data_IF_701062970647
#
_entry.id   IF_701062970647
#
_cell.length_a   1.000
_cell.length_b   1.000
_cell.length_c   1.000
_cell.angle_alpha   90.00
_cell.angle_beta   90.00
_cell.angle_gamma   90.00
#
_symmetry.space_group_name_H-M   'P 1'
#
loop_
_entity.id
_entity.type
_entity.pdbx_description
1 polymer ?
#
# COMPACT_ATOMS: atom_id res chain seq x y z
N UNK A 1 -33.71 45.41 -2.15
CA UNK A 1 -33.55 43.63 -1.84
C UNK A 1 -31.86 43.78 -2.20
N UNK A 2 -31.30 43.66 -0.81
CA UNK A 2 -29.53 43.69 -0.27
C UNK A 2 -28.41 42.71 -0.79
N UNK A 3 -27.46 43.09 -1.50
CA UNK A 3 -26.54 42.68 -2.34
C UNK A 3 -25.54 41.59 -1.64
N UNK A 4 -26.00 41.42 -0.28
CA UNK A 4 -26.14 40.47 0.64
C UNK A 4 -26.54 39.36 0.72
N UNK A 5 -28.03 39.49 0.67
CA UNK A 5 -28.62 37.67 0.58
C UNK A 5 -28.35 37.29 -0.88
N UNK A 6 -27.99 37.50 -1.79
CA UNK A 6 -27.62 37.03 -3.11
C UNK A 6 -25.99 35.88 -3.09
N UNK A 7 -25.53 36.50 -2.15
CA UNK A 7 -23.93 36.06 -2.06
C UNK A 7 -24.03 34.40 -0.65
N UNK A 8 -25.15 34.63 -0.12
CA UNK A 8 -25.45 33.34 0.50
C UNK A 8 -26.40 32.58 -0.18
N UNK A 9 -27.07 33.52 -1.15
CA UNK A 9 -27.58 32.12 -1.64
C UNK A 9 -26.94 31.47 -2.44
N UNK A 10 -25.80 31.95 -3.19
CA UNK A 10 -25.12 31.14 -4.48
C UNK A 10 -24.22 30.20 -3.00
N UNK A 11 -23.79 30.56 -2.17
CA UNK A 11 -22.49 29.55 -1.38
C UNK A 11 -23.96 28.34 -1.30
N UNK A 12 -25.25 28.71 -0.02
CA UNK A 12 -25.57 27.53 -0.22
C UNK A 12 -25.95 26.58 -1.33
N UNK A 13 -26.18 27.08 -2.22
CA UNK A 13 -26.61 26.40 -3.82
C UNK A 13 -25.00 25.47 -4.19
N UNK A 14 -24.06 25.78 -3.82
CA UNK A 14 -22.63 25.29 -4.24
C UNK A 14 -22.86 24.48 -3.33
N UNK A 15 -23.01 23.95 -2.72
CA UNK A 15 -23.49 22.61 -1.37
C UNK A 15 -24.05 21.60 -2.06
N UNK A 16 -25.30 22.16 -2.55
CA UNK A 16 -26.59 21.07 -2.69
C UNK A 16 -26.56 20.84 -4.04
N UNK A 17 -25.52 20.93 -5.44
CA UNK A 17 -26.05 20.98 -6.49
C UNK A 17 -24.87 19.41 -6.75
N UNK A 18 -24.35 18.73 -5.73
CA UNK A 18 -23.43 17.48 -5.70
C UNK A 18 -23.81 16.19 -6.05
N UNK A 19 -25.08 16.55 -5.88
CA UNK A 19 -25.74 14.82 -5.67
C UNK A 19 -26.96 14.80 -7.43
N UNK A 20 -26.77 15.80 -8.12
CA UNK A 20 -27.85 15.78 -9.14
C UNK A 20 -26.84 14.91 -10.99
N UNK A 21 -25.57 15.20 -10.82
CA UNK A 21 -25.03 15.14 -11.79
C UNK A 21 -24.19 13.78 -12.21
N UNK A 22 -24.40 12.71 -11.27
CA UNK A 22 -23.90 11.41 -11.26
C UNK A 22 -24.01 10.73 -12.26
N UNK A 23 -23.20 10.21 -13.39
CA UNK A 23 -23.36 9.11 -14.30
C UNK A 23 -23.64 7.69 -13.63
N UNK A 24 -24.58 7.34 -13.70
CA UNK A 24 -24.54 5.87 -12.77
C UNK A 24 -23.23 5.19 -12.91
N UNK A 25 -22.61 4.83 -11.61
CA UNK A 25 -21.65 3.70 -11.90
C UNK A 25 -21.45 2.59 -12.69
N UNK A 26 -20.49 2.31 -13.65
CA UNK A 26 -19.81 1.53 -14.21
C UNK A 26 -18.91 0.54 -14.28
N UNK A 27 -18.65 0.12 -12.94
CA UNK A 27 -17.91 -0.60 -12.29
C UNK A 27 -17.86 -1.27 -11.40
N UNK A 28 -16.91 -2.64 -11.23
CA UNK A 28 -17.86 -4.19 -11.02
C UNK A 28 -18.45 -3.72 -9.15
N UNK A 29 -19.62 -3.62 -9.04
CA UNK A 29 -20.30 -3.32 -7.91
C UNK A 29 -20.32 -3.06 -6.80
N UNK A 30 -20.89 -2.72 -5.76
CA UNK A 30 -20.33 -1.94 -4.53
C UNK A 30 -19.75 -3.20 -3.55
N UNK A 31 -18.36 -3.34 -3.59
CA UNK A 31 -17.64 -3.85 -2.34
C UNK A 31 -18.21 -2.94 -1.20
N UNK A 32 -18.62 -3.78 -0.15
CA UNK A 32 -19.19 -3.35 0.81
C UNK A 32 -18.23 -2.10 1.39
N UNK A 33 -16.61 -2.20 1.49
CA UNK A 33 -15.84 -1.44 1.53
C UNK A 33 -15.51 -0.40 0.72
N UNK A 34 -15.67 -0.50 -0.81
CA UNK A 34 -14.91 0.71 -1.51
C UNK A 34 -15.93 1.63 -1.71
N UNK A 35 -15.35 2.80 -1.80
CA UNK A 35 -16.28 3.90 -2.22
C UNK A 35 -15.71 4.90 -3.38
N UNK A 36 -16.14 5.18 -4.35
CA UNK A 36 -15.42 5.76 -5.32
C UNK A 36 -16.04 7.21 -4.86
N UNK A 37 -15.20 7.89 -4.91
CA UNK A 37 -15.64 9.56 -5.65
C UNK A 37 -15.41 10.19 -6.51
N UNK A 38 -15.58 11.35 -6.70
CA UNK A 38 -15.16 12.01 -7.99
C UNK A 38 -13.83 13.07 -8.12
N UNK A 39 -13.86 13.12 -9.09
CA UNK A 39 -13.03 14.15 -9.45
C UNK A 39 -13.29 16.04 -8.90
N UNK A 40 -12.27 16.61 -8.06
CA UNK A 40 -12.48 17.96 -7.78
C UNK A 40 -11.55 18.66 -8.54
N UNK A 41 -11.57 19.29 -9.68
CA UNK A 41 -10.45 19.92 -10.17
C UNK A 41 -9.58 21.02 -9.36
N UNK A 42 -10.48 21.80 -8.86
CA UNK A 42 -9.58 22.95 -8.18
C UNK A 42 -8.50 22.35 -6.95
N UNK A 43 -9.17 21.28 -6.52
CA UNK A 43 -7.93 20.30 -5.43
C UNK A 43 -7.55 19.12 -6.25
N UNK A 44 -7.98 18.27 -7.61
CA UNK A 44 -6.92 17.92 -8.17
C UNK A 44 -5.90 17.77 -8.76
N UNK A 45 -6.08 19.27 -9.30
CA UNK A 45 -5.28 19.49 -10.25
C UNK A 45 -3.88 19.89 -8.94
N UNK A 46 -3.79 21.19 -8.60
CA UNK A 46 -2.91 21.56 -7.66
C UNK A 46 -2.17 19.86 -6.97
N UNK A 47 -2.73 19.67 -6.44
CA UNK A 47 -2.28 18.32 -6.00
C UNK A 47 -1.19 17.06 -7.27
N UNK A 48 -2.22 17.14 -8.29
CA UNK A 48 -1.05 16.70 -9.14
C UNK A 48 0.17 17.21 -9.35
N UNK A 49 0.31 18.05 -9.69
CA UNK A 49 1.61 19.38 -10.13
C UNK A 49 2.12 19.68 -8.62
N UNK A 50 1.69 19.07 -6.79
CA UNK A 50 2.23 18.84 -6.32
C UNK A 50 2.97 17.64 -6.01
N UNK A 51 2.92 16.66 -6.48
CA UNK A 51 3.33 15.14 -7.03
C UNK A 51 3.99 15.33 -7.53
N UNK A 52 5.11 15.80 -8.39
CA UNK A 52 5.57 15.82 -9.41
C UNK A 52 6.84 15.20 -9.08
N UNK A 53 7.44 16.22 -8.10
CA UNK A 53 8.92 15.43 -7.55
C UNK A 53 8.61 14.07 -6.99
N UNK A 54 7.35 13.87 -6.05
CA UNK A 54 7.26 11.92 -6.03
C UNK A 54 6.96 11.36 -7.50
N UNK A 55 6.57 11.71 -7.99
CA UNK A 55 6.32 10.99 -9.44
C UNK A 55 7.98 10.93 -9.72
N UNK A 56 8.65 11.78 -10.28
CA UNK A 56 9.74 11.49 -10.54
C UNK A 56 10.56 11.02 -9.97
N UNK A 57 10.75 10.87 -8.23
CA UNK A 57 11.77 9.86 -7.34
C UNK A 57 11.06 8.54 -7.66
N UNK A 58 9.94 8.41 -7.28
CA UNK A 58 9.28 7.28 -7.95
C UNK A 58 9.46 6.34 -8.99
N UNK A 59 9.79 7.38 -10.60
CA UNK A 59 9.51 6.98 -11.49
C UNK A 59 8.16 6.03 -11.83
N UNK A 60 7.08 6.68 -10.99
CA UNK A 60 5.65 6.31 -11.44
C UNK A 60 4.94 7.22 -12.00
N UNK A 61 4.82 7.23 -12.75
CA UNK A 61 3.69 8.96 -13.48
C UNK A 61 2.13 8.43 -12.62
N UNK A 62 1.61 6.84 -12.32
CA UNK A 62 0.36 7.19 -11.71
C UNK A 62 0.28 7.68 -10.38
N UNK A 63 1.38 7.61 -9.59
CA UNK A 63 1.21 8.31 -8.25
C UNK A 63 0.26 9.38 -7.98
N UNK A 64 -0.22 9.62 -7.52
CA UNK A 64 -1.11 10.85 -7.00
C UNK A 64 -1.93 11.35 -8.19
N UNK A 65 -2.51 10.40 -9.04
CA UNK A 65 -2.55 11.34 -10.40
C UNK A 65 -4.49 11.42 -10.35
N UNK A 66 -5.07 11.39 -8.91
CA UNK A 66 -6.05 11.33 -8.92
C UNK A 66 -7.19 10.66 -9.67
N UNK A 67 -7.25 9.22 -10.62
CA UNK A 67 -7.56 8.82 -11.72
C UNK A 67 -7.41 7.47 -11.62
N UNK A 68 -7.87 6.85 -10.26
CA UNK A 68 -8.13 5.29 -10.32
C UNK A 68 -8.73 4.90 -11.24
N UNK A 69 -8.25 3.99 -12.20
CA UNK A 69 -8.86 2.59 -12.99
C UNK A 69 -9.48 1.44 -12.01
N UNK A 70 -10.52 1.33 -13.19
CA UNK A 70 -11.20 0.08 -13.26
C UNK A 70 -10.61 -1.39 -12.52
N UNK A 71 -8.82 -0.93 -13.15
CA UNK A 71 -8.13 -2.26 -12.92
C UNK A 71 -7.52 -2.11 -11.52
N UNK A 72 -6.84 -0.96 -11.14
CA UNK A 72 -6.67 -1.04 -9.85
C UNK A 72 -7.70 -1.15 -8.67
N UNK A 73 -9.06 -0.72 -8.86
CA UNK A 73 -9.89 -0.92 -8.12
C UNK A 73 -10.05 -2.62 -8.10
N UNK A 74 -10.28 -3.43 -9.11
CA UNK A 74 -10.40 -4.96 -9.32
C UNK A 74 -9.31 -5.71 -8.61
N UNK A 75 -8.33 -5.10 -9.02
CA UNK A 75 -7.03 -5.67 -8.20
C UNK A 75 -7.20 -5.92 -6.52
N UNK A 76 -7.53 -4.52 -5.84
CA UNK A 76 -8.26 -4.45 -4.83
C UNK A 76 -8.96 -4.70 -3.94
N UNK A 77 -10.28 -5.01 -4.86
CA UNK A 77 -11.58 -5.76 -4.76
C UNK A 77 -11.06 -7.23 -4.05
N UNK A 78 -9.87 -7.45 -5.21
CA UNK A 78 -9.74 -8.83 -5.50
C UNK A 78 -8.82 -9.72 -3.92
N UNK A 79 -7.98 -8.34 -3.47
CA UNK A 79 -7.15 -8.88 -2.18
C UNK A 79 -8.44 -8.23 -1.10
N UNK A 80 -9.11 -7.93 -1.31
CA UNK A 80 -9.78 -7.50 0.03
C UNK A 80 -10.83 -8.93 0.13
N UNK A 81 -11.31 -10.04 -0.88
CA UNK A 81 -11.93 -10.97 -0.79
C UNK A 81 -10.97 -12.12 -0.46
N UNK A 82 -9.90 -12.14 -0.98
CA UNK A 82 -8.68 -13.08 -0.72
C UNK A 82 -8.05 -13.11 0.77
N UNK A 83 -8.45 -12.34 1.84
CA UNK A 83 -8.15 -11.80 3.20
C UNK A 83 -9.53 -11.77 4.00
N UNK A 84 -9.76 -12.41 4.94
CA UNK A 84 -10.68 -12.55 5.82
C UNK A 84 -10.21 -12.41 6.82
N UNK A 85 -10.28 -10.88 7.82
CA UNK A 85 -10.25 -10.69 9.21
C UNK A 85 -11.53 -9.84 9.49
N UNK A 86 -11.95 -10.27 10.76
CA UNK A 86 -13.03 -9.53 11.03
C UNK A 86 -13.00 -7.62 11.30
N UNK A 87 -12.03 -7.23 11.81
CA UNK A 87 -11.59 -5.83 11.89
C UNK A 87 -11.02 -5.60 10.71
N UNK A 88 -10.47 -6.52 9.66
CA UNK A 88 -10.62 -5.66 8.22
C UNK A 88 -11.74 -5.42 7.71
N UNK A 89 -12.33 -6.43 7.34
CA UNK A 89 -13.75 -6.02 6.77
C UNK A 89 -14.51 -4.65 6.98
N UNK A 90 -14.18 -4.35 8.57
CA UNK A 90 -14.77 -2.94 8.81
C UNK A 90 -14.12 -2.00 7.97
N UNK A 91 -12.74 -1.92 7.28
CA UNK A 91 -12.02 -0.44 6.72
C UNK A 91 -12.72 -0.39 5.30
N UNK A 92 -12.57 0.93 5.73
CA UNK A 92 -13.44 1.49 4.38
C UNK A 92 -12.23 1.95 3.60
N UNK A 93 -12.64 1.63 2.71
CA UNK A 93 -11.14 2.08 0.84
C UNK A 93 -11.88 3.16 -0.18
N UNK A 94 -11.36 4.46 -0.16
CA UNK A 94 -11.88 5.61 -0.51
C UNK A 94 -11.03 5.77 -1.67
N UNK A 95 -11.80 5.77 -3.04
CA UNK A 95 -10.63 5.92 -4.02
C UNK A 95 -11.31 7.54 -4.65
N UNK A 96 -10.17 8.53 -4.55
CA UNK A 96 -10.41 9.89 -4.52
C UNK A 96 -11.72 10.45 -4.28
N UNK A 97 -12.57 9.74 -2.77
CA UNK A 97 -13.36 10.74 -2.23
C UNK A 97 -12.77 11.43 -1.11
N UNK A 98 -13.70 12.62 -1.33
CA UNK A 98 -13.55 13.82 -0.45
C UNK A 98 -14.67 13.51 0.83
N UNK A 99 -14.52 13.59 1.97
CA UNK A 99 -15.61 13.57 2.56
C UNK A 99 -15.37 13.23 3.94
N UNK A 100 -14.87 14.64 4.18
CA UNK A 100 -14.51 15.40 5.65
C UNK A 100 -15.14 14.51 6.80
N UNK A 101 -16.57 15.01 6.68
CA UNK A 101 -17.40 14.80 7.78
C UNK A 101 -17.72 13.89 8.16
N UNK A 102 -17.34 12.87 7.14
CA UNK A 102 -17.76 11.04 7.14
C UNK A 102 -16.41 10.84 7.59
N UNK A 103 -15.03 11.41 8.04
CA UNK A 103 -14.33 10.99 8.69
C UNK A 103 -14.26 11.08 10.03
N UNK A 104 -14.16 12.78 10.13
CA UNK A 104 -14.60 13.10 11.97
C UNK A 104 -15.94 11.77 12.15
N UNK A 105 -16.86 11.77 11.70
CA UNK A 105 -17.77 10.54 11.80
C UNK A 105 -17.45 9.07 11.79
N UNK A 106 -16.25 9.04 11.15
CA UNK A 106 -15.88 7.69 11.36
C UNK A 106 -14.91 7.46 12.43
N UNK A 107 -14.06 8.51 12.50
CA UNK A 107 -13.05 8.10 13.64
C UNK A 107 -14.12 8.64 15.48
N UNK A 108 -15.15 8.68 14.98
CA UNK A 108 -16.41 8.24 16.62
C UNK A 108 -16.80 7.32 17.09
N UNK A 109 -17.33 6.55 15.38
CA UNK A 109 -17.65 5.57 15.42
C UNK A 109 -16.47 4.48 15.39
N UNK A 110 -15.16 4.46 14.90
CA UNK A 110 -14.03 3.67 15.25
C UNK A 110 -14.14 3.24 16.83
N UNK A 111 -14.28 1.77 17.30
CA UNK A 111 -14.57 1.19 18.38
C UNK A 111 -12.90 0.57 18.74
N UNK A 112 -12.48 0.40 17.49
CA UNK A 112 -11.25 -0.77 16.95
C UNK A 112 -10.07 0.03 18.01
N UNK A 113 -10.04 1.58 17.95
CA UNK A 113 -9.20 2.71 18.69
C UNK A 113 -10.12 2.58 19.72
N UNK A 114 -9.08 2.90 21.06
CA UNK A 114 -9.27 3.42 22.13
C UNK A 114 -10.10 4.46 22.33
N UNK A 115 -10.48 5.31 23.48
CA UNK A 115 -10.96 6.90 22.86
C UNK A 115 -10.01 7.81 23.41
N UNK A 116 -9.12 7.49 24.29
CA UNK A 116 -8.02 8.30 24.57
C UNK A 116 -6.51 8.63 23.25
N UNK A 117 -6.68 7.50 22.70
CA UNK A 117 -5.85 7.37 21.45
C UNK A 117 -6.68 8.15 20.41
N UNK A 118 -7.95 8.34 19.84
CA UNK A 118 -8.54 8.44 19.01
C UNK A 118 -9.18 9.95 19.18
N UNK A 119 -8.95 10.86 20.63
CA UNK A 119 -9.05 12.29 21.14
C UNK A 119 -7.53 12.52 20.85
N UNK A 120 -6.76 12.21 21.77
CA UNK A 120 -5.41 13.00 21.71
C UNK A 120 -4.91 12.71 20.10
N UNK A 121 -4.41 12.04 19.83
CA UNK A 121 -3.93 11.59 18.23
C UNK A 121 -4.56 11.59 17.44
N UNK A 122 -5.79 10.51 17.35
CA UNK A 122 -6.86 10.48 16.02
C UNK A 122 -7.33 11.72 15.55
N UNK A 123 -8.13 12.45 16.54
CA UNK A 123 -8.40 13.99 16.18
C UNK A 123 -7.67 15.05 15.54
N UNK A 124 -5.84 15.76 16.02
CA UNK A 124 -5.39 16.16 15.27
C UNK A 124 -4.78 15.54 13.86
N UNK A 125 -4.99 14.60 13.85
CA UNK A 125 -4.44 14.17 12.29
C UNK A 125 -5.48 13.64 11.37
N UNK A 126 -6.98 13.63 11.82
CA UNK A 126 -8.23 13.53 10.75
C UNK A 126 -7.94 15.15 10.48
N UNK A 127 -8.17 16.26 11.62
CA UNK A 127 -8.42 17.53 11.48
C UNK A 127 -7.55 17.89 10.04
N UNK A 128 -6.21 17.80 10.31
CA UNK A 128 -4.75 18.22 9.32
C UNK A 128 -5.07 17.32 8.32
N UNK A 129 -4.88 16.02 8.37
CA UNK A 129 -4.63 15.03 7.12
C UNK A 129 -6.15 14.89 5.99
N UNK A 130 -7.28 14.83 6.94
CA UNK A 130 -8.13 14.57 6.12
C UNK A 130 -8.92 15.37 5.79
N UNK A 131 -9.33 16.37 6.84
CA UNK A 131 -10.15 17.43 6.63
C UNK A 131 -9.14 18.46 5.85
N UNK A 132 -8.12 19.16 6.21
CA UNK A 132 -7.51 20.64 6.37
C UNK A 132 -6.89 20.19 4.98
N UNK A 133 -5.77 19.77 5.03
CA UNK A 133 -4.87 19.75 4.15
C UNK A 133 -5.24 18.20 3.29
N UNK A 134 -6.66 17.82 3.05
CA UNK A 134 -7.36 16.69 2.54
C UNK A 134 -6.73 15.47 2.21
N UNK A 135 -5.69 15.12 2.42
CA UNK A 135 -4.77 14.03 2.29
C UNK A 135 -4.54 14.06 0.49
N UNK A 136 -5.06 15.21 -0.20
CA UNK A 136 -5.28 15.38 -1.48
C UNK A 136 -4.85 16.06 -2.17
N UNK A 137 -4.13 17.21 -0.95
CA UNK A 137 -3.06 18.56 -1.80
C UNK A 137 -1.70 18.20 -1.85
N UNK A 138 -0.91 18.11 0.27
CA UNK A 138 0.00 18.01 0.14
C UNK A 138 0.13 17.35 1.87
N UNK A 139 1.41 17.19 2.26
CA UNK A 139 2.36 16.53 1.28
C UNK A 139 2.37 14.96 1.40
N UNK A 140 0.95 14.75 1.58
CA UNK A 140 1.19 12.74 1.21
C UNK A 140 -0.11 12.24 0.28
N UNK A 141 0.07 11.35 -0.36
CA UNK A 141 -0.60 10.71 -1.43
C UNK A 141 -1.69 9.59 -0.40
N UNK A 142 -1.70 8.50 -0.78
CA UNK A 142 -2.44 7.37 -0.48
C UNK A 142 -2.19 7.12 0.89
N UNK A 143 -2.69 6.99 2.16
CA UNK A 143 -2.30 6.48 3.22
C UNK A 143 -3.58 5.95 3.82
N UNK A 144 -3.29 4.90 4.74
CA UNK A 144 -4.18 4.51 6.03
C UNK A 144 -4.12 5.05 7.18
N UNK A 145 -5.24 5.39 7.20
CA UNK A 145 -5.76 6.24 8.87
C UNK A 145 -5.96 5.22 9.68
N UNK A 146 -5.17 4.67 11.22
CA UNK A 146 -5.89 3.81 11.75
C UNK A 146 -6.83 4.62 13.03
N UNK A 147 -7.11 5.27 13.05
CA UNK A 147 -7.95 6.06 13.67
C UNK A 147 -9.56 6.39 12.87
N UNK A 148 -9.44 6.18 12.34
CA UNK A 148 -10.80 6.59 10.65
C UNK A 148 -11.27 4.98 10.66
N UNK A 149 -10.15 4.38 10.54
CA UNK A 149 -9.92 3.02 9.90
C UNK A 149 -10.73 3.22 8.35
N UNK A 150 -10.03 3.83 7.68
CA UNK A 150 -10.26 4.38 6.39
C UNK A 150 -8.73 4.42 5.51
N UNK A 151 -8.68 3.66 4.66
CA UNK A 151 -7.59 3.74 3.08
C UNK A 151 -8.09 4.87 2.41
N UNK A 152 -7.06 5.92 2.16
CA UNK A 152 -7.70 6.86 1.55
C UNK A 152 -6.65 6.90 -0.11
N UNK A 153 -7.34 6.43 -1.21
CA UNK A 153 -6.80 5.92 -2.35
C UNK A 153 -6.41 7.53 -3.41
N UNK A 154 -5.87 7.80 -3.93
CA UNK A 154 -5.31 8.69 -5.01
C UNK A 154 -4.45 8.34 -6.50
N UNK A 155 -3.62 7.25 -6.22
CA UNK A 155 -2.78 6.79 -7.08
C UNK A 155 -3.48 5.60 -7.48
N UNK A 156 -3.30 6.03 -9.15
CA UNK A 156 -3.79 4.05 -10.12
C UNK A 156 -3.00 3.38 -10.11
N UNK A 157 -2.12 3.27 -9.06
CA UNK A 157 -1.14 1.86 -8.95
C UNK A 157 -1.80 1.13 -8.38
N UNK A 158 -2.01 -0.64 -9.03
CA UNK A 158 -2.51 -1.65 -8.02
C UNK A 158 -0.84 -1.86 -6.72
N UNK A 159 0.03 -1.83 -6.85
CA UNK A 159 0.69 -2.02 -5.98
C UNK A 159 1.10 -0.92 -4.47
N UNK A 160 0.44 0.72 -4.60
CA UNK A 160 -0.02 1.29 -3.98
C UNK A 160 -0.85 0.93 -2.87
N UNK A 161 -2.54 0.41 -4.28
CA UNK A 161 -3.73 0.35 -3.19
C UNK A 161 -3.44 -1.13 -2.45
N UNK A 162 -2.33 -2.00 -2.91
CA UNK A 162 -2.50 -3.08 -1.74
C UNK A 162 -1.77 -2.93 -0.83
N UNK A 163 -0.50 -2.14 -1.05
CA UNK A 163 0.14 -1.95 0.14
C UNK A 163 -0.84 -0.87 0.99
N UNK A 164 -1.57 0.15 0.87
CA UNK A 164 -2.47 0.40 1.78
C UNK A 164 -3.76 -0.36 2.11
N UNK A 165 -3.54 -1.15 1.42
CA UNK A 165 -4.52 -2.41 2.08
C UNK A 165 -3.81 -3.51 2.76
N UNK A 166 -2.55 -3.66 2.65
CA UNK A 166 -1.61 -4.41 3.86
C UNK A 166 -1.31 -3.68 5.11
N UNK A 167 -1.20 -2.38 5.34
CA UNK A 167 -1.38 -1.38 6.26
C UNK A 167 -2.59 -1.40 7.05
N UNK A 168 -4.13 -1.75 6.33
CA UNK A 168 -5.31 -2.14 7.14
C UNK A 168 -5.20 -3.77 7.79
N UNK A 169 -4.87 -4.36 7.34
CA UNK A 169 -4.70 -6.13 7.27
C UNK A 169 -3.66 -6.46 8.16
N UNK A 170 -2.84 -5.62 8.50
CA UNK A 170 -1.59 -5.43 9.31
C UNK A 170 -2.44 -4.66 10.62
N UNK A 171 -3.15 -3.73 10.66
CA UNK A 171 -3.48 -3.17 11.80
C UNK A 171 -4.45 -4.13 12.03
N UNK A 172 -5.41 -4.68 11.43
CA UNK A 172 -6.34 -5.77 11.71
C UNK A 172 -6.13 -6.49 12.87
N UNK A 173 -4.97 -7.38 12.70
CA UNK A 173 -4.28 -8.45 13.47
C UNK A 173 -3.79 -8.30 15.02
N UNK A 174 -3.68 -6.41 15.43
CA UNK A 174 -3.42 -6.59 16.67
C UNK A 174 -4.43 -5.64 17.78
N UNK A 175 -4.52 -6.33 18.80
CA UNK A 175 -5.53 -6.30 19.67
C UNK A 175 -5.36 -4.31 20.26
N UNK A 176 -4.17 -4.42 20.20
CA UNK A 176 -4.20 -2.55 21.32
C UNK A 176 -3.82 -1.98 20.01
N UNK A 177 -4.90 -1.68 19.15
CA UNK A 177 -4.77 -0.67 17.63
C UNK A 177 -4.09 0.63 17.85
N UNK A 178 -4.62 1.00 19.27
CA UNK A 178 -4.33 2.54 19.25
C UNK A 178 -2.50 2.60 19.68
N UNK A 179 -2.46 1.64 20.59
CA UNK A 179 -0.71 1.63 21.07
C UNK A 179 -0.13 1.41 19.81
N UNK A 180 -0.39 0.35 18.25
CA UNK A 180 0.38 0.02 17.98
C UNK A 180 0.69 1.49 16.51
N UNK A 181 -0.58 1.89 16.53
CA UNK A 181 -0.55 3.49 16.14
C UNK A 181 0.70 4.48 16.58
N UNK A 182 0.19 4.51 17.86
CA UNK A 182 1.33 5.46 18.90
C UNK A 182 2.81 5.55 18.61
N UNK A 183 3.12 3.91 18.80
CA UNK A 183 4.56 3.13 18.03
C UNK A 183 4.97 4.05 17.07
N UNK A 184 4.16 3.81 15.99
CA UNK A 184 5.16 4.41 14.39
C UNK A 184 5.45 5.56 14.80
N UNK A 185 5.71 6.76 15.83
CA UNK A 185 6.23 8.42 16.20
C UNK A 185 7.28 7.23 16.54
N UNK A 186 7.66 6.58 17.31
CA UNK A 186 9.05 6.05 17.44
C UNK A 186 9.80 5.61 16.27
N UNK A 187 11.48 6.41 16.13
CA UNK A 187 11.87 6.26 14.91
C UNK A 187 12.16 4.35 14.65
N UNK A 188 12.55 4.05 13.59
CA UNK A 188 12.66 2.94 13.22
C UNK A 188 11.21 1.89 13.07
N UNK A 189 10.19 2.27 13.75
CA UNK A 189 9.23 1.11 13.94
C UNK A 189 8.11 1.59 13.25
N UNK A 190 8.07 3.15 12.05
CA UNK A 190 7.32 3.39 11.15
C UNK A 190 7.93 2.45 10.00
N UNK A 191 9.23 2.21 10.05
CA UNK A 191 9.88 1.85 9.02
C UNK A 191 9.16 0.41 8.98
N UNK A 192 9.49 -1.00 10.04
CA UNK A 192 9.03 -1.54 10.40
C UNK A 192 7.42 -2.23 9.40
N UNK A 193 6.41 -1.02 10.35
CA UNK A 193 5.17 -1.07 9.30
C UNK A 193 4.92 -0.69 8.13
N UNK A 194 5.85 0.02 7.23
CA UNK A 194 6.15 0.17 5.99
C UNK A 194 6.47 -1.13 5.38
N UNK A 195 7.59 -1.80 6.05
CA UNK A 195 7.72 -2.84 5.27
C UNK A 195 6.64 -4.03 5.77
N UNK A 196 5.67 -4.21 6.23
CA UNK A 196 4.45 -4.87 6.92
C UNK A 196 4.11 -4.98 5.51
N UNK A 197 3.45 -3.72 5.52
CA UNK A 197 2.64 -3.30 4.27
C UNK A 197 3.50 -3.65 2.79
N UNK A 198 4.03 -3.43 2.68
CA UNK A 198 4.90 -3.72 1.00
C UNK A 198 4.70 -5.55 1.19
N UNK A 199 5.01 -6.44 2.44
CA UNK A 199 5.23 -7.64 2.49
C UNK A 199 4.05 -8.49 2.31
N UNK A 200 2.79 -8.02 2.92
CA UNK A 200 1.67 -8.20 2.45
C UNK A 200 1.69 -8.13 1.36
N UNK A 201 1.23 -6.90 0.48
CA UNK A 201 0.90 -6.44 -0.75
C UNK A 201 1.96 -7.75 -1.80
N UNK A 202 3.21 -7.72 -1.63
CA UNK A 202 3.91 -8.30 -2.82
C UNK A 202 3.46 -9.80 -2.63
N UNK A 203 3.56 -10.57 -1.26
CA UNK A 203 2.96 -11.83 -0.72
C UNK A 203 1.21 -12.15 -1.54
N UNK A 204 0.57 -11.01 -1.05
CA UNK A 204 -0.41 -11.59 -2.08
C UNK A 204 -0.03 -11.52 -3.46
N UNK A 205 0.49 -11.15 -4.07
CA UNK A 205 0.87 -10.99 -5.63
C UNK A 205 1.59 -12.77 -6.39
N UNK A 206 2.47 -13.00 -5.07
CA UNK A 206 3.01 -13.97 -5.48
C UNK A 206 1.86 -15.38 -5.21
N UNK A 207 0.61 -15.06 -4.39
CA UNK A 207 0.25 -16.10 -3.59
C UNK A 207 -0.99 -16.32 -4.82
N UNK A 208 -1.00 -15.41 -5.69
CA UNK A 208 -2.22 -14.91 -7.24
C UNK A 208 -1.64 -15.25 -8.27
N UNK A 209 -0.07 -15.78 -7.87
CA UNK A 209 0.73 -16.16 -9.39
C UNK A 209 1.00 -14.98 -10.29
N UNK A 210 0.73 -13.60 -9.85
CA UNK A 210 0.79 -12.59 -10.34
C UNK A 210 2.01 -12.03 -10.70
N UNK A 211 3.03 -12.61 -11.32
CA UNK A 211 4.66 -12.49 -11.55
C UNK A 211 4.64 -10.84 -12.52
N UNK A 212 3.75 -10.67 -12.93
CA UNK A 212 4.41 -9.07 -13.47
C UNK A 212 3.88 -7.75 -12.50
N UNK A 213 2.45 -7.85 -11.52
CA UNK A 213 2.28 -7.50 -10.69
C UNK A 213 3.47 -7.15 -9.22
N UNK A 214 3.97 -8.57 -9.07
CA UNK A 214 5.11 -9.11 -8.20
C UNK A 214 6.15 -8.18 -8.57
N UNK A 215 6.38 -8.14 -9.74
CA UNK A 215 7.57 -7.63 -10.38
C UNK A 215 7.07 -5.77 -10.39
N UNK A 216 5.91 -5.44 -10.81
CA UNK A 216 6.04 -3.98 -10.48
C UNK A 216 5.87 -3.43 -9.34
N UNK A 217 5.19 -4.40 -7.87
CA UNK A 217 5.81 -4.05 -6.47
C UNK A 217 6.76 -3.89 -5.95
N UNK A 218 7.83 -4.47 -6.69
CA UNK A 218 9.10 -4.41 -6.30
C UNK A 218 9.54 -3.27 -7.23
N UNK A 219 9.13 -2.97 -8.18
CA UNK A 219 9.88 -2.08 -8.41
C UNK A 219 9.62 -0.05 -7.79
N UNK A 220 7.95 -0.43 -7.33
CA UNK A 220 6.85 0.98 -7.01
C UNK A 220 7.21 0.97 -5.37
N UNK A 221 7.61 -0.25 -4.66
CA UNK A 221 6.87 -0.11 -3.01
C UNK A 221 8.64 -0.33 -2.81
N UNK A 222 9.24 -0.87 -3.41
CA UNK A 222 11.29 -1.06 -2.59
C UNK A 222 11.95 1.13 -3.11
N UNK A 223 11.97 1.51 -3.81
CA UNK A 223 12.05 3.23 -3.95
C UNK A 223 10.91 4.17 -2.96
N UNK A 224 9.86 3.93 -2.45
CA UNK A 224 8.93 4.49 -1.25
C UNK A 224 9.47 3.57 -0.32
N UNK A 225 9.47 2.79 -0.07
CA UNK A 225 10.00 2.35 1.90
C UNK A 225 11.63 3.15 1.77
N UNK A 226 12.50 3.06 0.29
CA UNK A 226 13.97 3.81 0.48
C UNK A 226 13.57 5.46 0.97
N UNK A 227 12.60 5.78 0.11
CA UNK A 227 12.39 7.33 1.21
C UNK A 227 11.79 7.37 2.15
N UNK A 228 11.45 6.86 3.51
CA UNK A 228 11.04 6.66 4.57
C UNK A 228 12.36 6.37 5.25
N UNK A 229 13.04 5.28 4.61
CA UNK A 229 14.61 4.95 5.09
C UNK A 229 15.50 6.17 5.33
N UNK A 230 15.48 7.15 4.03
CA UNK A 230 16.22 8.21 3.74
C UNK A 230 15.76 9.61 4.70
N UNK A 231 14.41 9.41 4.95
CA UNK A 231 14.34 10.55 5.87
C UNK A 231 14.79 10.71 7.31
N UNK A 232 15.37 9.62 7.56
CA UNK A 232 16.45 9.98 9.07
C UNK A 232 17.33 10.49 8.42
N UNK A 233 17.85 11.08 7.09
CA UNK A 233 18.98 11.73 6.63
C UNK A 233 18.42 13.28 6.81
N UNK A 234 19.35 14.14 6.32
CA UNK A 234 18.81 15.61 6.23
C UNK A 234 18.29 15.99 4.85
N UNK A 235 16.89 16.38 5.04
CA UNK A 235 15.88 16.60 3.46
C UNK A 235 16.34 17.51 2.51
N UNK A 236 16.29 17.48 1.60
CA UNK A 236 15.21 16.02 0.44
C UNK A 236 15.99 15.32 0.09
N UNK A 237 17.84 15.62 0.35
CA UNK A 237 19.10 14.67 0.03
C UNK A 237 19.04 12.88 0.69
N UNK A 238 18.78 13.53 1.58
CA UNK A 238 18.37 11.64 2.22
C UNK A 238 17.38 11.11 1.55
N UNK A 239 15.60 11.90 1.49
CA UNK A 239 15.21 10.87 0.70
C UNK A 239 15.41 10.11 -1.01
N UNK A 240 15.75 11.10 -1.21
CA UNK A 240 16.42 11.09 -2.76
C UNK A 240 17.49 10.23 -2.79
N UNK A 241 18.62 9.75 -2.01
CA UNK A 241 19.84 8.86 -1.68
C UNK A 241 19.03 7.18 -1.31
N UNK A 242 17.52 7.46 -0.22
CA UNK A 242 17.29 6.37 -0.14
C UNK A 242 16.12 5.58 -1.11
N UNK A 243 15.63 6.48 -1.98
CA UNK A 243 14.49 6.16 -3.17
C UNK A 243 16.08 5.28 -3.95
N UNK A 244 17.37 6.44 -4.28
CA UNK A 244 18.08 5.66 -5.45
C UNK A 244 18.10 4.36 -4.93
N UNK A 245 18.65 4.05 -3.34
CA UNK A 245 19.05 2.64 -3.01
C UNK A 245 17.80 1.70 -3.68
N UNK A 246 16.60 2.57 -2.99
CA UNK A 246 15.35 1.56 -3.08
C UNK A 246 15.22 0.62 -4.47
N UNK A 247 15.19 1.79 -5.48
CA UNK A 247 15.27 1.05 -6.83
C UNK A 247 16.26 0.43 -7.65
N UNK A 248 17.87 0.89 -6.87
CA UNK A 248 18.68 -0.72 -6.89
C UNK A 248 18.19 -1.77 -6.35
N UNK A 249 17.47 -2.11 -5.44
CA UNK A 249 17.25 -2.98 -4.63
C UNK A 249 16.16 -3.57 -4.96
N UNK A 250 15.48 -3.11 -5.44
CA UNK A 250 14.14 -2.98 -6.24
C UNK A 250 14.06 -3.88 -7.72
N UNK A 251 15.21 -3.67 -8.48
CA UNK A 251 15.49 -4.01 -9.56
C UNK A 251 16.28 -5.20 -9.98
N UNK A 252 17.20 -5.51 -8.48
CA UNK A 252 18.02 -6.82 -8.09
C UNK A 252 16.72 -7.92 -7.82
N UNK A 253 16.14 -7.28 -6.78
CA UNK A 253 14.78 -8.49 -6.22
C UNK A 253 13.92 -8.64 -8.16
N UNK A 254 13.54 -8.53 -8.49
CA UNK A 254 12.84 -8.68 -10.02
C UNK A 254 13.90 -9.35 -11.16
N UNK A 255 15.29 -8.89 -10.95
CA UNK A 255 16.54 -9.76 -11.57
C UNK A 255 16.09 -11.37 -11.04
N UNK A 256 16.12 -11.33 -9.43
CA UNK A 256 16.34 -12.68 -8.55
C UNK A 256 14.73 -13.27 -8.99
N UNK A 257 13.59 -12.74 -8.93
CA UNK A 257 12.59 -13.53 -9.55
C UNK A 257 12.26 -14.09 -10.58
N UNK A 258 12.46 -13.34 -11.35
CA UNK A 258 12.80 -13.27 -12.64
C UNK A 258 13.02 -14.78 -13.12
N UNK A 259 14.78 -15.06 -12.66
CA UNK A 259 15.32 -15.58 -12.80
C UNK A 259 14.66 -17.16 -12.11
N UNK A 260 14.55 -17.54 -10.62
CA UNK A 260 13.67 -18.07 -10.01
C UNK A 260 12.31 -18.77 -11.19
N UNK A 261 11.60 -17.92 -12.00
CA UNK A 261 10.83 -18.40 -12.12
C UNK A 261 11.04 -19.19 -13.50
N UNK A 262 12.04 -18.57 -14.60
CA UNK A 262 12.09 -19.36 -15.59
C UNK A 262 12.72 -20.65 -15.08
N UNK A 263 13.58 -20.68 -13.76
CA UNK A 263 14.34 -21.99 -13.40
C UNK A 263 12.70 -23.27 -13.60
N UNK A 264 11.82 -22.26 -12.51
CA UNK A 264 10.70 -23.22 -12.01
C UNK A 264 9.64 -23.27 -13.69
N UNK A 265 9.89 -22.52 -14.06
CA UNK A 265 9.32 -22.88 -15.68
C UNK A 265 10.17 -24.23 -16.40
N UNK A 266 11.02 -23.77 -16.15
CA UNK A 266 11.82 -25.18 -16.94
C UNK A 266 12.00 -26.63 -16.59
N UNK A 267 11.56 -26.46 -15.19
CA UNK A 267 11.19 -27.54 -14.35
C UNK A 267 9.94 -28.37 -14.69
N UNK A 268 9.13 -27.54 -14.79
CA UNK A 268 7.40 -28.00 -14.88
C UNK A 268 7.02 -27.92 -16.43
N UNK A 269 7.94 -27.21 -17.43
CA UNK A 269 7.68 -27.22 -18.89
C UNK A 269 8.16 -28.78 -19.63
N UNK A 270 9.33 -29.47 -18.71
CA UNK A 270 10.25 -30.08 -19.11
C UNK A 270 9.60 -31.28 -19.27
N UNK A 271 9.43 -32.50 -20.26
CA UNK A 271 8.89 -33.54 -20.82
C UNK A 271 9.72 -34.61 -19.09
N UNK A 272 8.78 -35.64 -18.38
CA UNK A 272 9.20 -36.25 -17.71
C UNK A 272 10.89 -36.89 -17.30
N UNK A 273 11.75 -36.66 -18.34
CA UNK A 273 12.84 -37.34 -18.51
C UNK A 273 13.91 -35.95 -18.20
N UNK A 274 13.44 -34.93 -18.51
CA UNK A 274 13.93 -33.23 -17.70
C UNK A 274 13.86 -33.21 -16.13
N UNK A 275 12.65 -33.57 -15.50
CA UNK A 275 12.77 -33.62 -14.08
C UNK A 275 13.28 -34.93 -13.43
N UNK A 276 13.51 -35.73 -14.04
CA UNK A 276 14.98 -36.87 -13.75
C UNK A 276 16.38 -36.74 -13.48
N UNK A 277 16.42 -35.95 -14.55
CA UNK A 277 17.74 -35.47 -14.77
C UNK A 277 18.33 -34.01 -13.77
N UNK A 278 17.01 -33.39 -13.41
CA UNK A 278 17.32 -32.28 -12.38
C UNK A 278 17.64 -32.90 -11.13
N UNK A 279 16.37 -33.43 -10.97
CA UNK A 279 16.74 -34.62 -9.16
C UNK A 279 17.98 -35.41 -9.33
N UNK A 280 18.34 -35.65 -10.55
CA UNK A 280 19.87 -36.59 -10.18
C UNK A 280 20.88 -35.54 -10.05
N UNK A 281 20.85 -34.31 -10.52
CA UNK A 281 22.18 -33.33 -10.40
C UNK A 281 22.21 -32.38 -9.02
N UNK A 282 20.73 -32.44 -8.34
CA UNK A 282 20.53 -31.85 -6.92
C UNK A 282 21.38 -32.89 -6.12
N UNK A 283 20.92 -34.36 -6.32
CA UNK A 283 21.98 -35.49 -5.46
C UNK A 283 23.12 -34.46 -5.24
N UNK A 284 23.57 -34.53 -3.46
CA UNK A 284 25.35 -33.57 -3.07
C UNK A 284 25.87 -34.81 -3.41
N UNK A 285 26.98 -34.69 -4.43
CA UNK A 285 27.56 -35.94 -4.54
C UNK A 285 28.18 -36.23 -3.14
N UNK A 286 27.90 -37.68 -2.60
CA UNK A 286 28.13 -38.01 -1.30
C UNK A 286 29.46 -38.98 -1.51
N UNK A 287 30.22 -37.63 -0.86
CA UNK A 287 31.87 -37.92 -0.63
C UNK A 287 31.40 -39.73 0.20
N UNK A 288 31.83 -40.67 -0.65
CA UNK A 288 32.24 -41.84 0.40
C UNK A 288 32.88 -41.58 1.65
N UNK A 289 32.35 -41.77 2.68
CA UNK A 289 32.98 -41.32 3.80
C UNK A 289 33.75 -42.83 4.61
N UNK A 290 34.24 -43.54 3.40
CA UNK A 290 35.00 -44.82 4.06
C UNK A 290 36.41 -44.70 4.20
N UNK A 291 36.98 -43.40 4.68
CA UNK A 291 38.09 -42.66 5.17
C UNK A 291 38.39 -42.74 6.48
N UNK A 292 37.40 -42.85 7.45
CA UNK A 292 37.52 -42.07 8.80
C UNK A 292 37.45 -43.78 9.74
N UNK A 293 37.51 -44.88 9.69
CA UNK A 293 37.35 -46.08 10.62
C UNK A 293 38.74 -46.52 10.48
N UNK A 294 39.97 -46.06 9.96
CA UNK A 294 41.41 -46.64 10.20
C UNK A 294 42.51 -45.69 10.80
N UNK A 295 41.97 -45.41 11.39
CA UNK A 295 42.87 -44.54 12.63
C UNK A 295 42.41 -44.47 14.44
N UNK A 296 42.05 -45.57 14.70
CA UNK A 296 41.42 -46.29 15.87
C UNK A 296 42.07 -47.20 16.62
N UNK A 297 43.36 -48.07 15.64
CA UNK A 297 43.79 -49.72 16.21
C UNK A 297 45.06 -49.14 16.33
N UNK A 298 45.46 -48.22 16.47
CA UNK A 298 46.94 -48.11 16.79
C UNK A 298 47.66 -47.37 18.62
N UNK A 299 46.23 -47.58 19.53
CA UNK A 299 46.59 -47.19 20.56
C UNK A 299 46.14 -48.08 21.66
N UNK A 300 46.69 -49.71 20.95
CA UNK A 300 46.71 -50.83 22.38
C UNK A 300 47.70 -51.29 22.34
#
# INVERSE_FOLDING_TARGET
MSRRRIIVACVVAGFSAGCAFTPPYVGQGPHLQVRRGHAIPFLDVPAEILALPGKLILWNGAFCNHRISQATEAKLISYLNAKTLPAFEQTTYRLNEYAPFQDLGALMRNKQVAWPYRLLLGLPITVVYDIVLTGRLFPWGDYYNPYTNVVHLYSDDAAVALHEAGHAYDFADYPLKGTYALLRILPFLDLYQEWMASENAVAYLVEQQDREGEFHAYRTLWPAYGTYGGAYLPLPLGSIAGAGVGHIAGRFKVKERREYYKRMDAVLGAPEEGLRRLQSSQQPATKSSNGATQLLEEWE
#
